data_IF_266916368172
#
_entry.id   IF_266916368172
#
_cell.length_a   1.000
_cell.length_b   1.000
_cell.length_c   1.000
_cell.angle_alpha   90.00
_cell.angle_beta   90.00
_cell.angle_gamma   90.00
#
_symmetry.space_group_name_H-M   'P 1'
#
loop_
_entity.id
_entity.type
_entity.pdbx_description
1 polymer ?
#
# COMPACT_ATOMS: atom_id res chain seq x y z
N UNK A 1 15.39 7.40 -17.19
CA UNK A 1 13.83 7.49 -16.41
C UNK A 1 14.20 8.54 -14.87
N UNK A 2 15.08 8.64 -14.64
CA UNK A 2 15.33 9.10 -13.24
C UNK A 2 16.26 9.95 -13.66
N UNK A 3 15.86 11.59 -13.21
CA UNK A 3 16.67 12.86 -13.06
C UNK A 3 16.69 13.88 -11.78
N UNK A 4 17.38 14.37 -11.35
CA UNK A 4 17.39 15.25 -10.67
C UNK A 4 16.74 16.84 -10.80
N UNK A 5 16.30 17.03 -9.93
CA UNK A 5 14.87 18.50 -9.74
C UNK A 5 15.12 19.15 -8.41
N UNK A 6 14.46 20.20 -8.89
CA UNK A 6 14.49 20.78 -7.16
C UNK A 6 12.44 20.64 -6.90
N UNK A 7 12.19 19.87 -6.07
CA UNK A 7 10.70 20.30 -5.64
C UNK A 7 10.80 21.05 -4.42
N UNK A 8 9.24 21.77 -4.24
CA UNK A 8 9.07 22.19 -2.89
C UNK A 8 7.64 22.03 -3.40
N UNK A 9 7.38 22.06 -1.82
CA UNK A 9 6.00 22.13 -1.44
C UNK A 9 5.33 21.83 -0.25
N UNK A 10 3.83 21.62 0.64
CA UNK A 10 4.18 21.55 1.59
C UNK A 10 4.48 20.79 2.22
N UNK A 11 5.05 20.01 3.33
CA UNK A 11 5.78 19.19 4.31
C UNK A 11 5.10 19.09 5.19
N UNK A 12 4.62 17.66 5.55
CA UNK A 12 4.30 17.16 6.75
C UNK A 12 5.46 16.43 7.63
N UNK A 13 6.47 16.95 8.33
CA UNK A 13 7.40 16.58 8.88
C UNK A 13 6.90 15.43 9.92
N UNK A 14 5.60 15.76 10.64
CA UNK A 14 4.90 13.96 11.17
C UNK A 14 4.94 12.99 10.18
N UNK A 15 4.29 12.93 9.37
CA UNK A 15 3.81 12.39 8.15
C UNK A 15 4.59 12.00 7.24
N UNK A 16 5.89 11.99 7.23
CA UNK A 16 6.86 12.25 6.76
C UNK A 16 7.02 12.40 4.80
N UNK A 17 5.53 12.88 4.47
CA UNK A 17 5.24 13.28 3.02
C UNK A 17 4.62 14.88 2.79
N UNK A 18 4.79 14.70 1.51
CA UNK A 18 4.52 15.99 0.59
C UNK A 18 2.44 15.98 0.67
N UNK A 19 2.25 17.37 0.93
CA UNK A 19 0.63 17.16 0.98
C UNK A 19 0.43 17.84 -0.45
N UNK A 20 -0.72 16.99 -0.77
CA UNK A 20 -1.66 17.73 -2.41
C UNK A 20 -1.98 18.78 -1.78
N UNK A 21 -1.95 20.16 -2.89
CA UNK A 21 -3.02 21.31 -2.25
C UNK A 21 -4.04 21.32 -1.96
N UNK A 22 -4.85 20.22 -2.70
CA UNK A 22 -6.18 20.15 -2.47
C UNK A 22 -6.35 19.62 -1.09
N UNK A 23 -5.60 19.12 -0.32
CA UNK A 23 -5.42 18.15 0.82
C UNK A 23 -5.14 19.38 1.91
N UNK A 24 -4.58 20.62 1.60
CA UNK A 24 -4.62 21.29 2.75
C UNK A 24 -5.48 22.43 3.08
N UNK A 25 -5.17 22.40 4.44
CA UNK A 25 -6.67 22.80 5.38
C UNK A 25 -5.66 24.11 5.90
N UNK A 26 -6.45 25.49 5.72
CA UNK A 26 -5.73 26.72 6.22
C UNK A 26 -6.28 27.45 7.46
N UNK A 27 -5.37 27.13 9.04
CA UNK A 27 -6.32 27.74 10.10
C UNK A 27 -5.33 28.50 11.10
N UNK A 28 -5.91 29.92 11.42
CA UNK A 28 -5.24 30.79 11.96
C UNK A 28 -3.95 31.31 11.82
N UNK A 29 -3.60 31.32 10.18
CA UNK A 29 -2.52 31.94 9.09
C UNK A 29 -1.36 30.59 9.06
N UNK A 30 -1.86 29.12 9.51
CA UNK A 30 -0.91 28.26 9.46
C UNK A 30 -1.48 26.88 8.43
N UNK A 31 -0.76 26.22 7.66
CA UNK A 31 -2.00 25.06 6.71
C UNK A 31 -1.19 23.84 7.57
N UNK A 32 -2.14 22.89 7.50
CA UNK A 32 -2.41 21.91 8.22
C UNK A 32 -3.24 20.83 7.21
N UNK A 33 -2.37 19.34 6.86
CA UNK A 33 -3.24 18.51 6.64
C UNK A 33 -4.44 18.03 6.83
N UNK A 34 -5.29 16.91 5.99
CA UNK A 34 -6.61 16.80 6.19
C UNK A 34 -6.17 15.66 8.19
N UNK A 35 -5.21 15.51 8.49
CA UNK A 35 -5.17 14.66 9.80
C UNK A 35 -4.72 15.74 10.84
N UNK A 36 -4.52 17.21 10.71
CA UNK A 36 -4.63 17.89 11.50
C UNK A 36 -2.83 17.94 11.87
N UNK A 37 -1.75 17.64 11.17
CA UNK A 37 -0.58 17.84 10.94
C UNK A 37 -0.03 18.83 10.30
N UNK A 38 0.70 19.87 10.88
CA UNK A 38 1.18 21.52 10.75
C UNK A 38 1.86 21.43 9.48
N UNK A 39 1.91 21.63 8.51
CA UNK A 39 2.62 21.84 7.19
C UNK A 39 3.62 23.13 6.92
N UNK A 40 4.86 22.68 6.75
CA UNK A 40 6.28 23.47 6.86
C UNK A 40 6.19 23.79 4.88
N UNK A 41 6.78 24.70 4.57
CA UNK A 41 6.93 25.02 3.05
C UNK A 41 8.86 24.10 2.79
N UNK A 42 8.67 23.68 2.41
CA UNK A 42 10.32 23.24 1.91
C UNK A 42 10.72 22.92 0.14
N UNK A 43 11.59 23.43 0.24
CA UNK A 43 12.59 23.13 -1.13
C UNK A 43 13.40 22.30 -1.02
N UNK A 44 13.50 21.22 -1.61
CA UNK A 44 14.58 20.00 -1.68
C UNK A 44 14.91 19.74 -2.93
N UNK A 45 16.25 19.35 -3.15
CA UNK A 45 16.40 18.73 -4.47
C UNK A 45 16.33 16.93 -4.09
N UNK A 46 16.22 16.45 -5.16
CA UNK A 46 15.31 15.20 -5.33
C UNK A 46 15.75 14.95 -6.91
N UNK A 47 16.18 13.43 -6.75
CA UNK A 47 15.95 12.35 -7.54
C UNK A 47 14.60 12.09 -7.95
N UNK A 48 13.77 12.24 -9.78
CA UNK A 48 12.17 12.20 -9.82
C UNK A 48 12.50 10.71 -11.00
N UNK A 49 11.55 9.96 -10.72
CA UNK A 49 11.49 9.09 -11.37
C UNK A 49 9.96 9.22 -12.79
N UNK A 50 10.33 9.58 -14.10
CA UNK A 50 9.47 10.35 -14.94
C UNK A 50 8.19 9.19 -14.75
N UNK A 51 7.38 8.99 -14.26
CA UNK A 51 6.15 8.30 -13.92
C UNK A 51 5.18 8.67 -15.00
N UNK A 52 5.25 9.93 -15.35
CA UNK A 52 3.96 11.08 -16.26
C UNK A 52 4.53 10.07 -17.60
N UNK A 53 5.73 9.55 -18.15
CA UNK A 53 6.02 8.93 -19.22
C UNK A 53 5.60 7.31 -19.40
N UNK A 54 5.08 7.24 -18.15
CA UNK A 54 4.44 5.58 -17.77
C UNK A 54 3.17 5.71 -17.84
N UNK A 55 2.28 6.51 -18.15
CA UNK A 55 0.58 6.47 -17.75
C UNK A 55 -0.16 5.32 -18.85
N UNK A 56 0.31 5.72 -20.22
CA UNK A 56 -0.23 5.32 -20.93
C UNK A 56 -0.21 3.66 -21.58
N UNK A 57 1.53 3.63 -20.93
CA UNK A 57 1.76 1.64 -20.80
C UNK A 57 1.41 1.23 -19.73
N UNK A 58 0.78 2.11 -18.91
CA UNK A 58 0.22 1.18 -17.41
C UNK A 58 -1.24 1.10 -18.28
N UNK A 59 -2.35 1.75 -18.41
CA UNK A 59 -2.95 1.49 -19.20
C UNK A 59 -3.40 0.50 -20.19
N UNK A 60 -2.87 0.77 -21.02
CA UNK A 60 -2.69 -0.22 -22.11
C UNK A 60 -2.56 -1.88 -21.10
N UNK A 61 -1.01 -1.82 -19.98
CA UNK A 61 -0.87 -3.23 -19.43
C UNK A 61 -2.25 -3.20 -18.86
N UNK A 62 -2.88 -2.77 -18.06
CA UNK A 62 -4.19 -3.05 -17.30
C UNK A 62 -5.45 -3.42 -18.23
N UNK A 63 -5.39 -2.94 -19.33
CA UNK A 63 -6.64 -3.31 -20.67
C UNK A 63 -6.03 -4.82 -21.03
N UNK A 64 -5.01 -4.89 -21.47
CA UNK A 64 -4.65 -6.24 -21.71
C UNK A 64 -4.50 -7.66 -20.55
N UNK A 65 -4.57 -6.53 -19.76
CA UNK A 65 -4.70 -7.84 -18.36
C UNK A 65 -5.29 -7.07 -17.00
N UNK A 66 -6.93 -7.73 -17.30
CA UNK A 66 -7.92 -7.32 -16.62
C UNK A 66 -8.07 -7.70 -15.74
N UNK A 67 -7.77 -8.71 -14.75
CA UNK A 67 -7.73 -9.48 -13.73
C UNK A 67 -6.46 -8.88 -13.00
N UNK A 68 -5.53 -8.23 -13.40
CA UNK A 68 -4.22 -7.68 -12.77
C UNK A 68 -4.69 -7.16 -11.61
N UNK A 69 -5.56 -6.35 -11.41
CA UNK A 69 -6.39 -5.61 -10.16
C UNK A 69 -7.45 -6.57 -9.52
N UNK A 70 -7.52 -6.55 -8.56
CA UNK A 70 -8.73 -7.19 -7.82
C UNK A 70 -8.84 -6.93 -6.22
N UNK A 71 -10.48 -6.50 -5.95
CA UNK A 71 -11.27 -6.44 -6.55
C UNK A 71 -12.09 -5.43 -7.39
N UNK A 72 -12.82 -5.96 -8.58
CA UNK A 72 -12.79 -4.86 -9.73
C UNK A 72 -13.20 -3.20 -9.41
N UNK A 73 -13.57 -2.77 -7.92
CA UNK A 73 -13.83 -1.69 -7.92
C UNK A 73 -12.73 -0.81 -7.59
N UNK A 74 -11.96 -1.60 -6.87
CA UNK A 74 -10.06 -0.93 -6.91
C UNK A 74 -9.42 -0.77 -8.16
N UNK A 75 -9.48 -2.06 -9.07
CA UNK A 75 -9.13 -1.93 -10.56
C UNK A 75 -9.82 -0.34 -10.77
N UNK A 76 -10.99 -0.21 -10.72
CA UNK A 76 -11.59 0.85 -11.44
C UNK A 76 -10.83 2.66 -10.79
N UNK A 77 -10.85 2.38 -9.72
CA UNK A 77 -10.08 3.30 -8.65
C UNK A 77 -8.60 3.58 -9.28
N UNK A 78 -7.97 2.32 -9.56
CA UNK A 78 -7.07 2.65 -10.02
C UNK A 78 -6.24 3.32 -11.66
N UNK A 79 -7.42 2.73 -12.58
CA UNK A 79 -7.65 3.24 -13.78
C UNK A 79 -7.82 4.85 -13.42
N UNK A 80 -8.79 5.33 -13.11
CA UNK A 80 -8.97 6.22 -13.05
C UNK A 80 -8.27 7.39 -12.29
N UNK A 81 -7.29 6.91 -11.89
CA UNK A 81 -6.37 8.09 -10.97
C UNK A 81 -5.22 7.91 -11.75
N UNK A 82 -4.67 7.06 -13.08
CA UNK A 82 -4.44 6.99 -13.97
C UNK A 82 -4.31 8.02 -14.91
N UNK A 83 -5.48 8.06 -15.54
CA UNK A 83 -6.24 8.84 -16.46
C UNK A 83 -6.40 9.76 -16.09
N UNK A 84 -6.03 10.26 -14.44
CA UNK A 84 -6.87 11.53 -14.30
C UNK A 84 -5.11 12.34 -14.38
N UNK A 85 -4.41 11.64 -15.00
CA UNK A 85 -2.84 12.37 -15.30
C UNK A 85 -1.61 12.15 -13.99
N UNK A 86 -0.81 11.08 -14.40
CA UNK A 86 0.29 10.73 -13.80
C UNK A 86 1.08 12.11 -13.46
N UNK A 87 2.12 12.50 -12.62
CA UNK A 87 2.82 13.06 -12.24
C UNK A 87 4.47 12.53 -11.99
N UNK A 88 5.85 13.18 -11.82
CA UNK A 88 7.01 12.64 -11.59
C UNK A 88 6.98 12.35 -10.07
N UNK A 89 7.38 11.12 -9.86
CA UNK A 89 7.19 10.65 -8.42
C UNK A 89 9.09 10.85 -8.03
N UNK A 90 8.76 11.70 -6.79
CA UNK A 90 10.42 11.77 -6.09
C UNK A 90 10.38 11.16 -5.22
N UNK A 91 11.89 10.12 -5.86
CA UNK A 91 12.06 8.96 -5.18
C UNK A 91 13.68 9.06 -4.37
N UNK A 92 14.05 10.08 -3.95
CA UNK A 92 14.84 10.45 -2.89
C UNK A 92 14.45 11.37 -2.14
N UNK A 93 15.45 11.62 -0.92
CA UNK A 93 15.33 12.54 -0.03
C UNK A 93 16.73 12.92 0.76
N UNK A 94 16.78 13.84 0.84
CA UNK A 94 18.28 14.68 1.58
C UNK A 94 17.63 15.18 3.04
N UNK A 95 16.84 15.32 3.76
CA UNK A 95 16.65 15.38 5.04
C UNK A 95 17.06 14.22 5.97
N UNK A 96 17.25 13.01 5.85
CA UNK A 96 17.70 12.53 6.69
C UNK A 96 18.55 11.05 6.22
N UNK A 97 19.64 10.56 6.72
CA UNK A 97 20.73 10.25 6.77
C UNK A 97 20.38 8.68 6.89
N UNK A 98 19.64 8.00 7.26
CA UNK A 98 19.04 6.67 7.47
C UNK A 98 18.63 5.85 6.00
N UNK A 99 19.13 4.62 5.61
CA UNK A 99 18.48 4.20 4.05
C UNK A 99 19.22 4.11 3.27
N UNK A 100 19.21 3.38 2.29
CA UNK A 100 20.25 3.15 1.02
C UNK A 100 20.52 4.20 0.25
N UNK A 101 21.90 4.69 0.39
CA UNK A 101 22.47 5.69 -0.37
C UNK A 101 22.45 5.52 -1.93
N UNK A 102 21.88 6.96 -2.38
CA UNK A 102 21.51 7.10 -3.79
C UNK A 102 23.31 6.44 -4.85
N UNK A 103 23.51 5.59 -5.31
CA UNK A 103 24.86 4.91 -5.75
C UNK A 103 25.68 6.48 -6.35
N UNK A 104 25.17 7.42 -6.96
CA UNK A 104 25.80 8.34 -7.39
C UNK A 104 26.35 9.47 -6.62
N UNK A 105 25.18 9.63 -5.93
CA UNK A 105 25.34 11.06 -4.99
C UNK A 105 24.80 10.65 -3.67
N UNK A 106 25.97 10.77 -2.71
CA UNK A 106 25.76 10.24 -1.30
C UNK A 106 24.77 11.09 -0.38
N UNK A 107 24.44 12.20 -0.84
CA UNK A 107 23.68 13.31 -0.04
C UNK A 107 22.54 12.92 -0.27
N UNK A 108 22.02 11.93 -1.18
CA UNK A 108 20.29 11.42 -1.74
C UNK A 108 20.24 10.29 -0.70
N UNK A 109 19.16 9.77 -0.03
CA UNK A 109 18.78 8.50 0.16
C UNK A 109 17.30 7.83 -0.64
N UNK A 110 17.61 7.07 -0.90
CA UNK A 110 16.43 6.32 -1.60
C UNK A 110 15.29 6.42 -1.17
N UNK A 111 14.29 6.97 -1.57
CA UNK A 111 12.54 6.98 -0.99
C UNK A 111 12.18 5.58 -0.32
N UNK A 112 11.76 5.03 0.82
CA UNK A 112 11.03 4.27 1.25
C UNK A 112 10.78 3.56 0.74
N UNK A 113 9.87 3.65 -0.44
CA UNK A 113 8.74 2.87 -0.92
C UNK A 113 9.56 2.67 -2.32
N UNK A 114 10.42 3.56 -2.72
CA UNK A 114 10.91 2.34 -3.97
C UNK A 114 12.11 0.97 -3.28
N UNK A 115 12.67 1.39 -2.07
CA UNK A 115 13.15 0.14 -1.03
C UNK A 115 12.46 -0.47 -0.96
N UNK A 116 11.19 -0.56 -0.22
CA UNK A 116 10.03 -1.48 0.46
C UNK A 116 9.31 -2.29 -0.88
N UNK A 117 9.06 -1.76 -2.04
CA UNK A 117 8.73 -2.42 -3.15
C UNK A 117 9.75 -3.33 -3.78
N UNK A 118 11.27 -2.82 -3.81
CA UNK A 118 12.56 -3.67 -4.32
C UNK A 118 12.43 -4.73 -3.82
N UNK A 119 11.89 -4.76 -2.44
CA UNK A 119 12.11 -6.33 -1.47
C UNK A 119 11.39 -7.49 -2.27
N UNK A 120 10.41 -7.03 -2.73
CA UNK A 120 9.33 -8.16 -3.32
C UNK A 120 10.79 -9.24 -4.33
N UNK A 121 11.42 -8.44 -5.09
CA UNK A 121 12.48 -9.49 -5.40
C UNK A 121 13.62 -9.66 -5.17
N UNK A 122 14.11 -8.40 -4.24
CA UNK A 122 15.46 -8.98 -3.30
C UNK A 122 15.65 -9.95 -2.28
N UNK A 123 14.50 -10.19 -2.20
CA UNK A 123 14.09 -11.51 -1.19
C UNK A 123 13.61 -12.65 -1.96
N UNK A 124 13.81 -12.51 -2.74
CA UNK A 124 13.79 -13.98 -4.36
C UNK A 124 15.64 -13.79 -5.17
N UNK A 125 16.59 -13.37 -4.58
CA UNK A 125 17.58 -13.20 -5.29
C UNK A 125 18.20 -12.34 -6.21
N UNK A 126 17.11 -11.38 -6.64
CA UNK A 126 17.81 -10.51 -7.56
C UNK A 126 18.60 -9.67 -7.47
N UNK A 127 19.88 -9.62 -8.28
CA UNK A 127 19.54 -9.64 -9.46
C UNK A 127 19.86 -11.02 -10.35
N UNK A 128 20.35 -12.02 -9.45
CA UNK A 128 20.06 -13.00 -9.90
C UNK A 128 19.08 -13.96 -10.48
N UNK A 129 18.64 -13.41 -12.02
CA UNK A 129 17.02 -13.93 -12.04
C UNK A 129 17.46 -15.02 -12.26
N UNK A 130 18.86 -16.37 -11.90
CA UNK A 130 18.72 -17.80 -12.50
C UNK A 130 18.73 -18.40 -11.18
N UNK A 131 18.66 -17.46 -10.00
CA UNK A 131 18.21 -18.42 -9.09
C UNK A 131 17.10 -18.91 -8.70
N UNK A 132 16.80 -20.33 -8.07
CA UNK A 132 15.40 -21.16 -8.08
C UNK A 132 14.56 -20.39 -7.47
N UNK A 133 14.92 -19.77 -6.50
CA UNK A 133 13.60 -18.53 -5.80
C UNK A 133 12.62 -17.70 -6.96
N UNK A 134 14.19 -17.19 -7.86
CA UNK A 134 13.44 -15.99 -8.68
C UNK A 134 12.66 -16.80 -9.63
N UNK A 135 13.02 -17.54 -10.29
CA UNK A 135 12.16 -19.06 -11.28
C UNK A 135 10.79 -19.36 -10.52
N UNK A 136 11.14 -19.27 -8.99
CA UNK A 136 9.71 -19.74 -9.01
C UNK A 136 8.56 -19.11 -8.17
N UNK A 137 8.87 -17.96 -7.74
CA UNK A 137 8.10 -16.98 -6.90
C UNK A 137 8.23 -16.07 -7.49
N UNK A 138 9.11 -15.30 -9.17
CA UNK A 138 8.65 -14.02 -9.60
C UNK A 138 7.67 -14.60 -11.01
N UNK A 139 6.84 -13.96 -11.61
CA UNK A 139 5.82 -12.97 -10.93
C UNK A 139 4.93 -13.67 -9.73
N UNK A 140 4.96 -12.69 -9.00
CA UNK A 140 4.35 -13.35 -7.48
C UNK A 140 3.13 -12.54 -7.69
N UNK A 141 1.73 -12.81 -6.77
CA UNK A 141 0.70 -12.34 -6.46
C UNK A 141 0.86 -11.46 -5.08
N UNK A 142 0.74 -10.12 -5.34
CA UNK A 142 0.64 -9.43 -3.84
C UNK A 142 -0.46 -8.75 -3.52
N UNK A 143 -0.75 -9.15 -2.02
CA UNK A 143 -2.12 -8.81 -1.18
C UNK A 143 -1.61 -7.95 -0.31
N UNK A 144 -2.21 -7.01 -0.65
CA UNK A 144 -2.16 -5.24 0.34
C UNK A 144 -3.95 -5.08 1.04
N UNK A 145 -3.18 -4.15 1.73
CA UNK A 145 -4.33 -3.27 2.03
C UNK A 145 -4.77 -2.28 1.06
N UNK A 146 -5.83 -1.79 1.05
CA UNK A 146 -6.24 -0.80 -0.20
C UNK A 146 -5.74 0.31 -0.08
N UNK A 147 -4.99 1.27 1.30
CA UNK A 147 -4.34 2.07 1.26
C UNK A 147 -3.13 2.56 0.76
N UNK A 148 -2.08 0.91 0.37
CA UNK A 148 -1.11 0.67 -0.42
C UNK A 148 -1.22 0.56 -1.97
N UNK A 149 -2.39 0.88 -2.45
CA UNK A 149 -2.66 -0.09 -3.60
C UNK A 149 -1.72 0.75 -4.57
N UNK A 150 -1.85 2.29 -4.38
CA UNK A 150 -1.33 3.26 -5.58
C UNK A 150 0.08 2.60 -5.92
N UNK A 151 0.77 2.48 -4.26
CA UNK A 151 2.31 1.76 -4.54
C UNK A 151 2.63 0.73 -5.21
N UNK A 152 1.12 -0.79 -5.34
CA UNK A 152 1.52 -1.69 -6.18
C UNK A 152 0.92 -1.79 -7.29
N UNK A 153 -0.19 -0.59 -7.31
CA UNK A 153 -0.96 -1.23 -8.61
C UNK A 153 -0.05 -0.24 -9.62
N UNK A 154 0.61 0.83 -9.48
CA UNK A 154 0.87 1.91 -10.66
C UNK A 154 2.79 2.31 -10.46
N UNK A 155 2.82 2.40 -9.15
CA UNK A 155 4.61 2.14 -9.15
C UNK A 155 5.51 1.25 -9.14
N UNK A 156 5.03 0.57 -8.34
CA UNK A 156 5.82 -0.73 -8.63
C UNK A 156 6.05 -1.25 -10.35
N UNK A 157 4.76 -1.39 -10.94
CA UNK A 157 4.49 -1.84 -12.15
C UNK A 157 5.74 -0.97 -13.42
N UNK A 158 5.34 0.32 -12.67
CA UNK A 158 6.30 1.19 -13.86
C UNK A 158 7.67 1.24 -13.42
N UNK A 159 8.24 0.93 -12.24
CA UNK A 159 9.87 0.44 -11.99
C UNK A 159 10.22 -0.26 -12.45
N UNK A 160 9.10 -1.53 -12.42
CA UNK A 160 9.53 -2.74 -13.06
C UNK A 160 10.07 -2.66 -14.66
N UNK A 161 8.87 -1.94 -14.92
CA UNK A 161 8.72 -1.97 -16.95
C UNK A 161 9.85 -1.33 -16.70
N UNK A 162 11.00 -0.14 -16.67
CA UNK A 162 11.37 1.00 -16.90
C UNK A 162 12.54 0.06 -15.97
N UNK A 163 12.98 -0.99 -15.64
CA UNK A 163 14.17 -2.29 -15.31
C UNK A 163 13.81 -3.27 -16.53
N UNK A 164 12.96 -3.00 -17.15
CA UNK A 164 12.88 -3.84 -18.17
C UNK A 164 12.82 -6.33 -17.54
N UNK A 165 11.65 -5.42 -16.43
CA UNK A 165 11.26 -6.46 -15.44
C UNK A 165 9.95 -6.83 -15.54
N UNK A 166 9.69 -8.20 -15.16
CA UNK A 166 7.74 -8.37 -15.74
C UNK A 166 7.51 -8.06 -13.93
N UNK A 167 6.16 -7.15 -14.16
CA UNK A 167 5.46 -6.72 -13.21
C UNK A 167 4.92 -8.08 -12.29
N UNK A 168 4.17 -7.95 -11.29
CA UNK A 168 3.65 -8.55 -10.40
C UNK A 168 2.56 -9.40 -11.14
N UNK A 169 2.16 -10.87 -10.88
CA UNK A 169 1.18 -11.15 -12.03
C UNK A 169 0.02 -10.93 -11.35
N UNK A 170 -0.64 -10.48 -9.94
CA UNK A 170 -1.55 -9.57 -9.66
C UNK A 170 -1.38 -9.36 -7.98
N UNK A 171 -2.06 -7.95 -8.34
CA UNK A 171 -2.53 -7.29 -7.00
C UNK A 171 -3.85 -7.54 -6.33
N UNK A 172 -4.05 -7.87 -5.15
CA UNK A 172 -5.13 -8.37 -4.66
C UNK A 172 -5.48 -7.29 -3.30
N UNK A 173 -6.50 -6.58 -3.46
CA UNK A 173 -6.53 -5.36 -2.27
C UNK A 173 -7.87 -5.33 -1.95
N UNK A 174 -7.38 -6.16 -0.28
CA UNK A 174 -8.17 -5.94 0.70
C UNK A 174 -8.84 -4.50 1.26
N UNK A 175 -9.89 -4.16 2.26
CA UNK A 175 -10.30 -2.89 2.95
C UNK A 175 -9.61 -3.55 3.77
N UNK A 176 -10.14 -2.39 4.76
CA UNK A 176 -9.67 -1.63 5.96
C UNK A 176 -10.76 -2.52 7.32
N UNK A 177 -10.22 -2.97 8.50
CA UNK A 177 -10.93 -3.37 9.72
C UNK A 177 -10.88 -2.34 11.01
N UNK A 178 -12.03 -1.62 11.07
CA UNK A 178 -12.19 -0.80 11.93
C UNK A 178 -12.35 -1.69 13.51
N UNK A 179 -12.72 -0.81 14.68
CA UNK A 179 -13.14 -1.95 15.86
C UNK A 179 -14.13 -1.01 16.47
N UNK A 180 -15.80 -1.30 16.29
CA UNK A 180 -16.63 -0.99 16.78
C UNK A 180 -16.94 0.51 16.02
N UNK A 181 -17.08 0.68 14.96
CA UNK A 181 -16.73 1.50 14.47
C UNK A 181 -15.90 2.80 13.94
N UNK A 182 -14.83 2.18 14.88
CA UNK A 182 -13.54 3.48 15.12
C UNK A 182 -12.09 2.85 14.40
N UNK A 183 -11.44 3.57 13.40
CA UNK A 183 -10.07 3.25 12.48
C UNK A 183 -9.41 2.39 14.12
N UNK A 184 -8.74 1.61 14.11
CA UNK A 184 -8.02 1.02 14.68
C UNK A 184 -6.49 1.57 14.76
N UNK A 185 -5.63 1.92 15.99
CA UNK A 185 -4.84 3.00 16.09
C UNK A 185 -4.44 3.09 17.69
N UNK A 186 -3.07 2.52 17.06
CA UNK A 186 -2.27 2.54 18.74
C UNK A 186 -2.47 3.83 19.87
N UNK A 187 -2.66 4.93 18.84
CA UNK A 187 -2.76 5.95 20.08
C UNK A 187 -4.22 6.35 20.17
N UNK A 188 -5.37 5.16 19.89
CA UNK A 188 -6.71 5.17 20.38
C UNK A 188 -6.54 3.99 21.62
N UNK A 189 -5.77 3.10 21.56
CA UNK A 189 -5.59 1.98 22.49
C UNK A 189 -6.70 1.07 22.03
N UNK A 190 -7.23 0.93 20.95
CA UNK A 190 -8.42 0.04 20.60
C UNK A 190 -7.32 -1.27 19.83
N UNK A 191 -6.39 -1.37 19.37
CA UNK A 191 -5.75 -2.29 18.72
C UNK A 191 -6.56 -3.77 19.27
N UNK A 192 -6.64 -4.63 18.28
CA UNK A 192 -6.87 -6.07 18.55
C UNK A 192 -5.47 -6.76 18.75
N UNK A 193 -5.82 -7.31 19.16
CA UNK A 193 -4.53 -8.38 19.35
C UNK A 193 -4.79 -10.02 18.73
N UNK A 194 -4.83 -10.12 17.45
CA UNK A 194 -4.85 -11.55 17.30
C UNK A 194 -4.75 -12.68 17.64
N UNK A 195 -3.40 -12.98 18.62
CA UNK A 195 -3.39 -14.04 19.75
C UNK A 195 -4.41 -14.05 20.88
N UNK A 196 -4.86 -12.87 21.40
CA UNK A 196 -5.97 -13.05 22.44
C UNK A 196 -7.46 -13.23 22.24
N UNK A 197 -6.85 -12.82 19.96
CA UNK A 197 -8.70 -13.51 19.90
C UNK A 197 -8.79 -15.18 19.72
N UNK A 198 -7.39 -15.44 19.18
CA UNK A 198 -7.24 -16.83 18.77
C UNK A 198 -7.29 -17.79 20.65
N UNK A 199 -6.93 -17.33 21.33
CA UNK A 199 -6.90 -17.80 22.76
C UNK A 199 -8.27 -17.87 23.48
N UNK A 200 -9.31 -17.01 22.82
CA UNK A 200 -10.63 -16.66 23.65
C UNK A 200 -11.18 -17.45 22.69
N UNK A 201 -11.47 -17.51 21.25
CA UNK A 201 -12.38 -18.06 20.34
C UNK A 201 -11.79 -19.00 19.76
N UNK A 202 -10.64 -19.60 19.68
CA UNK A 202 -10.19 -20.67 18.85
C UNK A 202 -9.81 -20.13 17.20
N UNK A 203 -8.69 -20.60 17.36
CA UNK A 203 -7.96 -20.37 15.58
C UNK A 203 -8.83 -20.29 14.24
N UNK A 204 -9.65 -21.53 14.29
CA UNK A 204 -10.46 -21.48 13.36
C UNK A 204 -11.71 -20.50 13.35
N UNK A 205 -12.10 -20.19 14.45
CA UNK A 205 -13.16 -19.37 14.43
C UNK A 205 -13.17 -18.06 14.43
N UNK A 206 -11.76 -17.76 14.68
CA UNK A 206 -11.02 -16.14 14.35
C UNK A 206 -10.85 -16.65 12.74
N UNK A 207 -10.42 -17.29 12.16
CA UNK A 207 -10.25 -17.54 10.48
C UNK A 207 -11.39 -17.27 9.76
N UNK A 208 -12.42 -18.05 10.31
CA UNK A 208 -13.79 -17.99 10.02
C UNK A 208 -14.40 -16.65 9.54
N UNK A 209 -14.07 -15.70 11.24
CA UNK A 209 -15.02 -14.50 10.85
C UNK A 209 -14.41 -13.98 9.87
N UNK A 210 -12.88 -13.40 9.93
CA UNK A 210 -12.13 -12.47 9.45
C UNK A 210 -12.56 -13.03 7.44
N UNK A 211 -12.60 -14.35 7.09
CA UNK A 211 -13.00 -14.35 5.90
C UNK A 211 -14.25 -14.41 5.41
N UNK A 212 -15.39 -14.42 6.49
CA UNK A 212 -16.91 -14.72 6.07
C UNK A 212 -17.47 -13.36 6.48
N UNK A 213 -16.89 -12.35 8.02
CA UNK A 213 -17.89 -11.20 8.24
C UNK A 213 -18.20 -10.48 7.17
N UNK A 214 -17.12 -10.11 6.17
CA UNK A 214 -16.95 -8.78 5.24
C UNK A 214 -16.54 -9.20 3.72
N UNK A 215 -17.38 -8.93 2.52
CA UNK A 215 -17.25 -8.84 1.45
C UNK A 215 -16.05 -8.51 1.18
N UNK A 216 -15.09 -9.57 0.34
CA UNK A 216 -14.07 -9.02 -0.12
C UNK A 216 -13.87 -7.78 -0.65
N UNK A 217 -12.81 -6.39 -0.12
CA UNK A 217 -12.43 -5.95 -1.20
C UNK A 217 -13.12 -4.51 -0.25
N UNK A 218 -14.65 -5.30 0.55
CA UNK A 218 -14.68 -3.92 1.40
C UNK A 218 -13.92 -3.46 2.98
N UNK A 219 -14.82 -2.41 3.43
CA UNK A 219 -14.33 -1.99 5.02
C UNK A 219 -14.79 -3.19 5.85
N UNK A 220 -14.84 -3.69 6.57
CA UNK A 220 -15.13 -4.46 8.28
C UNK A 220 -15.19 -3.86 9.00
N UNK A 221 -15.73 -4.41 10.04
CA UNK A 221 -16.01 -3.60 11.40
C UNK A 221 -16.12 -5.09 12.30
N UNK A 222 -14.84 -4.96 13.26
CA UNK A 222 -14.95 -6.22 14.11
C UNK A 222 -15.40 -5.51 15.48
N UNK A 223 -16.59 -6.25 15.79
CA UNK A 223 -17.49 -6.44 16.98
C UNK A 223 -17.05 -8.09 17.66
N UNK A 224 -16.58 -7.79 19.14
CA UNK A 224 -17.14 -8.86 20.04
C UNK A 224 -18.02 -9.74 19.74
N UNK A 225 -19.22 -9.07 19.73
CA UNK A 225 -20.52 -9.90 19.56
C UNK A 225 -20.76 -10.54 17.93
N UNK A 226 -20.20 -9.86 17.14
CA UNK A 226 -20.08 -11.04 16.26
C UNK A 226 -19.52 -12.22 15.66
N UNK A 227 -17.82 -12.18 16.47
CA UNK A 227 -17.80 -13.16 16.18
C UNK A 227 -17.97 -14.03 17.38
N UNK A 228 -18.66 -13.64 18.58
CA UNK A 228 -18.88 -14.69 19.45
C UNK A 228 -20.48 -15.38 19.04
N UNK A 229 -21.24 -14.42 18.27
CA UNK A 229 -22.26 -15.37 17.73
C UNK A 229 -21.99 -16.01 16.35
N UNK A 230 -21.23 -15.95 15.79
CA UNK A 230 -20.64 -17.04 14.78
C UNK A 230 -19.50 -18.11 15.28
N UNK A 231 -19.01 -17.97 16.65
CA UNK A 231 -18.11 -18.77 16.97
C UNK A 231 -19.25 -19.93 17.62
N UNK A 232 -20.44 -19.62 18.10
CA UNK A 232 -21.95 -20.49 18.58
C UNK A 232 -22.48 -20.93 17.52
N UNK A 233 -22.79 -20.36 16.46
CA UNK A 233 -23.32 -20.98 15.25
C UNK A 233 -22.67 -22.47 15.07
N UNK A 234 -21.35 -22.22 15.26
CA UNK A 234 -19.91 -23.55 15.06
C UNK A 234 -20.45 -24.49 15.61
N UNK A 235 -20.22 -23.65 17.25
CA UNK A 235 -20.40 -25.26 18.42
C UNK A 235 -21.86 -25.78 18.63
N UNK A 236 -22.53 -25.10 18.57
CA UNK A 236 -24.30 -24.95 18.42
C UNK A 236 -24.90 -26.06 17.25
N UNK A 237 -24.12 -26.25 16.30
CA UNK A 237 -24.37 -27.16 15.48
C UNK A 237 -24.10 -29.13 15.27
N UNK A 238 -24.38 -29.15 16.27
CA UNK A 238 -23.81 -30.82 16.17
C UNK A 238 -24.50 -31.38 14.85
N UNK A 239 -23.56 -31.67 14.25
CA UNK A 239 -23.50 -33.04 12.79
C UNK A 239 -25.10 -33.67 13.09
N UNK A 240 -25.85 -33.31 11.55
CA UNK A 240 -27.14 -33.66 11.20
C UNK A 240 -26.67 -35.38 11.50
N UNK A 241 -27.41 -36.25 11.46
CA UNK A 241 -27.31 -37.39 11.39
C UNK A 241 -27.77 -37.78 9.78
N UNK A 242 -26.59 -38.01 8.60
CA UNK A 242 -26.91 -38.27 7.18
C UNK A 242 -28.21 -39.63 8.09
#
# INVERSE_FOLDING_TARGET
EIYLSKYSGWYSVRDEAFVADNEIVEKNGKKYNSFGSELSWVEEESYFFRLSKWQDKLLDFYKNNSNFIVPKSRSNEVIKFVESGLKDLSVSRTTFNWGIDVPTDEKHIVYVWLDALTNYISALDYPNKNSDLYKKYWPGIHVVGKDIIRFHAIFWPAFLMAAELDPPKQIVAHGWWTNEGQKISKSLGNVIDPKELIDEYGLDSVRYFLFREVPFGNDGDFSKVAIKNLSLIHISEPTRPL
#
